data_IF_809526330452
#
_entry.id   IF_809526330452
#
_cell.length_a   1.000
_cell.length_b   1.000
_cell.length_c   1.000
_cell.angle_alpha   90.00
_cell.angle_beta   90.00
_cell.angle_gamma   90.00
#
_symmetry.space_group_name_H-M   'P 1'
#
loop_
_entity.id
_entity.type
_entity.pdbx_description
1 polymer ?
#
# COMPACT_ATOMS: atom_id res chain seq x y z
N UNK A 1 6.58 6.17 16.50
CA UNK A 1 6.35 5.22 14.83
C UNK A 1 7.19 5.57 14.14
N UNK A 2 8.03 4.78 13.45
CA UNK A 2 9.29 4.93 12.41
C UNK A 2 8.89 5.65 11.25
N UNK A 3 9.36 6.61 10.92
CA UNK A 3 9.11 7.54 9.52
C UNK A 3 9.07 6.82 8.43
N UNK A 4 7.70 7.04 8.02
CA UNK A 4 7.77 5.89 6.77
C UNK A 4 8.62 6.03 5.59
N UNK A 5 9.46 7.10 5.20
CA UNK A 5 10.43 7.35 4.57
C UNK A 5 11.79 5.97 5.16
N UNK A 6 11.90 6.40 6.50
CA UNK A 6 13.54 5.37 6.88
C UNK A 6 12.97 3.82 6.66
N UNK A 7 11.69 3.60 7.13
CA UNK A 7 11.35 2.01 6.76
C UNK A 7 11.44 1.47 5.36
N UNK A 8 11.05 2.56 4.26
CA UNK A 8 11.35 2.25 3.03
C UNK A 8 12.97 1.87 2.43
N UNK A 9 13.88 3.70 3.33
CA UNK A 9 15.03 3.25 2.82
C UNK A 9 15.91 1.56 3.75
N UNK A 10 15.20 1.61 4.97
CA UNK A 10 16.18 0.05 5.39
C UNK A 10 15.15 -0.81 5.30
N UNK A 11 13.85 -1.11 4.82
CA UNK A 11 13.35 -2.39 3.86
C UNK A 11 13.52 -2.47 2.42
N UNK A 12 13.91 -1.36 1.82
CA UNK A 12 14.42 -1.57 0.15
C UNK A 12 15.41 -2.52 -0.41
N UNK A 13 16.64 -2.79 0.81
CA UNK A 13 16.79 -3.75 0.26
C UNK A 13 16.70 -5.27 0.23
N UNK A 14 15.92 -5.60 1.24
CA UNK A 14 14.80 -6.61 1.80
C UNK A 14 13.89 -6.92 0.46
N UNK A 15 13.00 -5.72 0.54
CA UNK A 15 11.85 -6.10 -0.67
C UNK A 15 12.33 -6.80 -2.16
N UNK A 16 13.72 -5.59 -2.68
CA UNK A 16 14.06 -5.83 -3.79
C UNK A 16 14.87 -7.46 -3.59
N UNK A 17 15.48 -8.15 -2.55
CA UNK A 17 15.53 -9.62 -2.90
C UNK A 17 14.50 -10.53 -3.07
N UNK A 18 13.32 -10.19 -2.20
CA UNK A 18 12.58 -10.49 -2.64
C UNK A 18 11.58 -10.70 -4.30
N UNK A 19 11.39 -9.23 -4.90
CA UNK A 19 11.39 -9.28 -5.91
C UNK A 19 12.06 -9.91 -6.36
N UNK A 20 13.76 -10.36 -6.69
CA UNK A 20 14.39 -11.09 -7.33
C UNK A 20 14.14 -12.53 -7.31
N UNK A 21 13.73 -12.95 -6.49
CA UNK A 21 13.60 -14.21 -5.24
C UNK A 21 12.00 -14.88 -5.65
N UNK A 22 11.14 -13.77 -6.85
CA UNK A 22 9.67 -14.04 -6.82
C UNK A 22 9.80 -13.70 -8.50
N UNK A 23 10.63 -13.25 -9.13
CA UNK A 23 10.58 -12.90 -10.24
C UNK A 23 9.46 -11.78 -10.81
N UNK A 24 9.37 -10.97 -9.19
CA UNK A 24 8.89 -9.60 -9.39
C UNK A 24 9.36 -8.62 -10.14
N UNK A 25 9.55 -7.94 -10.69
CA UNK A 25 10.13 -6.40 -10.87
C UNK A 25 10.27 -5.48 -10.26
N UNK A 26 11.40 -4.95 -9.72
CA UNK A 26 11.73 -4.29 -8.21
C UNK A 26 11.05 -2.96 -8.60
N UNK A 27 10.95 -2.50 -9.89
CA UNK A 27 10.12 -0.95 -10.02
C UNK A 27 8.40 -1.15 -10.09
N UNK A 28 8.21 -2.93 -9.75
CA UNK A 28 6.63 -2.74 -9.16
C UNK A 28 6.13 -2.44 -8.54
N UNK A 29 7.18 -2.09 -7.11
CA UNK A 29 6.42 -2.43 -5.65
C UNK A 29 7.14 -0.68 -5.13
N UNK A 30 5.79 -0.13 -4.88
CA UNK A 30 5.91 1.49 -4.64
C UNK A 30 5.40 1.20 -2.90
N UNK A 31 6.87 1.17 -2.44
CA UNK A 31 6.81 1.22 -0.49
C UNK A 31 5.47 2.05 -0.45
N UNK A 32 6.48 3.69 -0.28
CA UNK A 32 5.62 4.75 0.32
C UNK A 32 3.71 4.27 0.36
N UNK A 33 3.50 4.31 -1.17
CA UNK A 33 2.27 4.22 -1.22
C UNK A 33 1.62 2.88 -0.93
N UNK A 34 2.41 1.79 -0.72
CA UNK A 34 1.83 0.87 -0.18
C UNK A 34 1.48 0.94 1.82
N UNK A 35 2.54 1.33 1.95
CA UNK A 35 2.44 2.08 3.23
C UNK A 35 0.95 2.66 3.95
N UNK A 36 1.29 3.75 3.07
CA UNK A 36 0.23 4.94 3.25
C UNK A 36 -1.33 4.33 2.98
N UNK A 37 -1.46 3.43 2.13
CA UNK A 37 -2.79 3.26 1.92
C UNK A 37 -3.04 2.29 2.78
N UNK A 38 -1.87 1.14 3.76
CA UNK A 38 -2.63 0.58 5.13
C UNK A 38 -2.53 1.54 5.94
N UNK A 39 -1.81 2.80 6.21
CA UNK A 39 -2.37 3.56 7.78
C UNK A 39 -3.24 4.04 7.26
N UNK A 40 -3.59 4.40 6.00
CA UNK A 40 -5.43 5.37 5.97
C UNK A 40 -6.11 3.96 6.20
N UNK A 41 -6.13 3.10 5.38
CA UNK A 41 -6.96 2.12 6.06
C UNK A 41 -7.14 1.54 7.57
N UNK A 42 -6.24 1.77 8.35
CA UNK A 42 -5.58 1.27 9.80
C UNK A 42 -6.47 2.51 10.31
N UNK A 43 -6.17 3.60 10.03
CA UNK A 43 -7.16 4.96 10.70
C UNK A 43 -8.75 4.76 10.54
N UNK A 44 -8.92 4.36 9.27
CA UNK A 44 -10.19 4.65 8.96
C UNK A 44 -11.56 3.93 9.24
N UNK A 45 -11.09 2.05 9.31
CA UNK A 45 -11.31 1.19 9.81
C UNK A 45 -11.01 0.67 11.29
N UNK A 46 -9.98 -0.24 10.64
CA UNK A 46 -9.43 -1.21 11.97
C UNK A 46 -7.89 -1.72 11.35
N UNK A 47 -6.56 -1.43 12.57
CA UNK A 47 -5.57 -1.34 12.40
C UNK A 47 -5.47 -3.42 11.31
N UNK A 48 -6.11 -4.29 11.81
CA UNK A 48 -5.80 -5.89 11.37
C UNK A 48 -6.03 -5.57 9.61
N UNK A 49 -6.64 -4.14 8.93
CA UNK A 49 -7.35 -4.53 8.23
C UNK A 49 -5.81 -3.99 7.10
N UNK A 50 -5.27 -3.17 7.31
CA UNK A 50 -4.22 -2.51 6.73
C UNK A 50 -3.21 -3.81 5.45
N UNK A 51 -2.96 -4.72 6.44
CA UNK A 51 -2.38 -5.82 5.17
C UNK A 51 -3.28 -6.32 4.38
N UNK A 52 -4.29 -6.81 5.12
CA UNK A 52 -5.39 -6.85 4.01
C UNK A 52 -5.98 -6.21 2.67
N UNK A 53 -5.67 -4.83 2.89
CA UNK A 53 -6.06 -3.80 1.85
C UNK A 53 -4.81 -4.19 1.04
N UNK A 54 -3.56 -4.01 1.47
CA UNK A 54 -2.20 -3.86 0.79
C UNK A 54 -2.43 -5.19 -0.20
N UNK A 55 -2.58 -6.20 0.03
CA UNK A 55 -2.78 -7.25 -0.45
C UNK A 55 -4.25 -7.17 -1.88
N UNK A 56 -5.17 -6.83 -1.42
CA UNK A 56 -6.38 -6.50 -2.15
C UNK A 56 -5.68 -6.18 -3.12
N UNK A 57 -5.00 -4.94 -3.25
CA UNK A 57 -4.41 -3.77 -3.85
C UNK A 57 -3.67 -4.15 -4.96
N UNK A 58 -2.64 -5.24 -4.37
CA UNK A 58 -1.61 -6.15 -5.29
C UNK A 58 -2.32 -7.25 -6.43
N UNK A 59 -3.70 -7.73 -5.80
CA UNK A 59 -4.28 -8.42 -6.44
C UNK A 59 -5.10 -8.06 -7.68
N UNK A 60 -5.72 -6.78 -7.42
CA UNK A 60 -6.16 -5.69 -8.73
C UNK A 60 -5.41 -5.47 -9.14
N UNK A 61 -4.60 -5.30 -9.17
CA UNK A 61 -2.76 -4.44 -10.15
C UNK A 61 -2.49 -5.81 -10.87
N UNK A 62 -2.54 -7.19 -10.65
CA UNK A 62 -2.25 -7.91 -10.95
C UNK A 62 -3.39 -8.35 -12.25
N UNK A 63 -4.48 -8.30 -11.49
CA UNK A 63 -5.66 -8.69 -12.42
C UNK A 63 -5.95 -7.50 -13.99
N UNK A 64 -5.54 -6.35 -13.42
CA UNK A 64 -5.56 -5.32 -14.51
C UNK A 64 -4.10 -4.66 -15.10
N UNK A 65 -3.98 -5.62 -15.83
CA UNK A 65 -2.51 -4.72 -16.31
C UNK A 65 -2.40 -3.82 -17.30
N UNK A 66 -3.23 -3.59 -17.60
CA UNK A 66 -3.38 -1.70 -18.63
C UNK A 66 -4.06 -0.79 -17.80
N UNK A 67 -4.35 -0.77 -16.19
CA UNK A 67 -4.49 -0.09 -15.66
C UNK A 67 -3.69 1.08 -14.96
N UNK A 68 -3.42 1.86 -14.61
CA UNK A 68 -2.53 2.75 -13.74
C UNK A 68 -3.17 2.18 -11.99
N UNK A 69 -1.72 1.68 -11.48
CA UNK A 69 -2.04 1.57 -10.07
C UNK A 69 -2.39 2.89 -9.60
N UNK A 70 -2.26 3.78 -9.71
CA UNK A 70 -2.41 4.99 -8.69
C UNK A 70 -4.07 5.17 -9.26
N UNK A 71 -4.57 5.04 -9.90
CA UNK A 71 -6.00 4.50 -10.28
C UNK A 71 -6.92 3.55 -9.57
N UNK A 72 -6.13 2.30 -9.36
CA UNK A 72 -6.66 1.33 -8.39
C UNK A 72 -6.47 1.65 -7.28
N UNK A 73 -5.29 2.41 -6.63
CA UNK A 73 -5.19 2.80 -5.14
C UNK A 73 -6.29 3.79 -4.87
N UNK A 74 -6.74 4.93 -6.28
CA UNK A 74 -7.50 6.17 -5.70
C UNK A 74 -8.87 5.67 -5.54
N UNK A 75 -9.30 4.31 -6.25
CA UNK A 75 -10.60 3.55 -6.47
C UNK A 75 -10.60 2.83 -4.97
N UNK A 76 -9.63 2.20 -4.44
CA UNK A 76 -9.45 1.51 -2.86
C UNK A 76 -9.64 2.66 -2.15
N UNK A 77 -8.87 3.99 -1.65
CA UNK A 77 -9.19 4.79 -0.68
C UNK A 77 -10.22 4.98 -0.71
N UNK A 78 -11.16 5.68 -2.24
CA UNK A 78 -12.35 5.97 -2.09
C UNK A 78 -13.55 4.73 -1.49
N UNK A 79 -13.56 3.48 -0.93
CA UNK A 79 -13.87 3.24 -0.19
C UNK A 79 -13.74 3.34 1.20
N UNK A 80 -12.94 4.01 1.56
CA UNK A 80 -12.98 4.20 2.93
C UNK A 80 -14.01 4.94 3.51
N UNK A 81 -14.21 4.91 4.54
CA UNK A 81 -15.34 6.50 4.93
C UNK A 81 -14.10 7.86 5.07
N UNK A 82 -14.90 8.74 5.10
CA UNK A 82 -14.43 9.98 5.40
C UNK A 82 -13.63 9.90 6.57
N UNK A 83 -12.39 10.48 6.86
CA UNK A 83 -11.62 10.33 7.58
C UNK A 83 -12.84 11.23 8.85
N UNK A 84 -12.44 10.53 10.39
CA UNK A 84 -13.23 11.26 10.90
C UNK A 84 -13.03 12.51 11.78
N UNK A 85 -13.51 13.77 11.29
CA UNK A 85 -13.28 15.33 11.40
C UNK A 85 -13.53 15.10 13.24
N UNK A 86 -12.18 14.59 13.74
CA UNK A 86 -12.18 15.23 14.94
C UNK A 86 -12.71 16.97 15.43
N UNK A 87 -13.41 17.18 15.90
CA UNK A 87 -13.67 18.64 16.31
C UNK A 87 -12.19 19.27 17.39
N UNK A 88 -11.75 20.23 17.23
CA UNK A 88 -11.37 20.39 17.91
C UNK A 88 -10.00 20.11 19.09
#
# INVERSE_FOLDING_TARGET
MADPSEVSERGGPWVREVCAALDVPAGAVDIPRILDLTREISHRKTRPLGPVGAFILGMAVARHPDADPAELYDRMLATLPEPDTEEG
#
